data_IF_370548378659
#
_entry.id   IF_370548378659
#
_cell.length_a   1.000
_cell.length_b   1.000
_cell.length_c   1.000
_cell.angle_alpha   90.00
_cell.angle_beta   90.00
_cell.angle_gamma   90.00
#
_symmetry.space_group_name_H-M   'P 1'
#
loop_
_entity.id
_entity.type
_entity.pdbx_description
1 polymer ?
#
# COMPACT_ATOMS: atom_id res chain seq x y z
N UNK A 1 -7.04 -0.92 -12.65
CA UNK A 1 -7.74 0.35 -11.96
C UNK A 1 -8.43 1.32 -13.05
N UNK A 2 -7.70 1.83 -13.68
CA UNK A 2 -8.34 2.70 -14.72
C UNK A 2 -9.45 1.86 -15.93
N UNK A 3 -9.85 0.87 -15.93
CA UNK A 3 -11.00 -0.04 -16.67
C UNK A 3 -11.98 -0.03 -15.83
N UNK A 4 -11.62 -0.18 -14.03
CA UNK A 4 -12.74 0.14 -13.59
C UNK A 4 -12.99 0.98 -13.12
N UNK A 5 -12.17 2.53 -13.79
CA UNK A 5 -12.56 3.84 -13.57
C UNK A 5 -13.49 3.93 -14.68
N UNK A 6 -13.27 3.84 -15.85
CA UNK A 6 -13.80 4.07 -16.55
C UNK A 6 -15.34 3.46 -16.88
N UNK A 7 -15.62 1.77 -16.44
CA UNK A 7 -16.64 1.36 -16.18
C UNK A 7 -17.67 2.29 -15.30
N UNK A 8 -16.96 2.78 -14.28
CA UNK A 8 -17.72 3.26 -13.07
C UNK A 8 -17.96 5.07 -13.76
N UNK A 9 -17.59 6.06 -14.87
CA UNK A 9 -17.57 6.75 -15.42
C UNK A 9 -19.23 6.46 -16.28
N UNK A 10 -18.63 5.48 -16.70
CA UNK A 10 -19.94 4.99 -18.19
C UNK A 10 -21.12 4.76 -17.06
N UNK A 11 -21.03 4.31 -15.89
CA UNK A 11 -22.40 3.54 -15.31
C UNK A 11 -22.90 4.96 -14.49
N UNK A 12 -22.30 6.02 -14.80
CA UNK A 12 -22.67 7.25 -14.02
C UNK A 12 -23.08 8.02 -14.93
N UNK A 13 -22.90 7.99 -15.95
CA UNK A 13 -22.85 9.24 -17.18
C UNK A 13 -21.91 10.21 -17.21
N UNK A 14 -20.74 9.90 -16.27
CA UNK A 14 -19.87 10.70 -16.58
C UNK A 14 -18.71 10.90 -17.48
N UNK A 15 -18.72 10.14 -18.54
CA UNK A 15 -17.76 9.87 -19.96
C UNK A 15 -17.94 11.26 -20.73
N UNK A 16 -18.80 11.33 -20.27
CA UNK A 16 -18.83 13.36 -21.36
C UNK A 16 -17.66 14.49 -20.43
N UNK A 17 -17.72 13.91 -19.44
CA UNK A 17 -16.13 14.80 -19.29
C UNK A 17 -15.02 14.44 -19.33
N UNK A 18 -14.73 13.53 -19.57
CA UNK A 18 -13.43 12.72 -19.57
C UNK A 18 -13.09 13.06 -21.02
N UNK A 19 -14.14 13.05 -22.12
CA UNK A 19 -14.48 13.05 -23.57
C UNK A 19 -14.09 14.22 -23.86
N UNK A 20 -14.52 15.46 -23.35
CA UNK A 20 -14.47 16.77 -22.91
C UNK A 20 -12.95 16.93 -23.15
N UNK A 21 -11.82 16.40 -21.67
CA UNK A 21 -10.52 16.51 -21.87
C UNK A 21 -9.64 16.31 -22.97
N UNK A 22 -10.00 14.79 -23.39
CA UNK A 22 -9.25 13.92 -23.53
C UNK A 22 -9.75 13.59 -25.55
N UNK A 23 -11.16 13.86 -25.63
CA UNK A 23 -11.77 13.47 -26.97
C UNK A 23 -12.50 12.13 -27.13
N UNK A 24 -13.38 11.91 -28.12
CA UNK A 24 -13.91 10.85 -27.72
C UNK A 24 -12.86 9.57 -28.48
N UNK A 25 -13.28 8.31 -27.60
CA UNK A 25 -12.89 7.16 -27.81
C UNK A 25 -12.86 6.53 -29.01
N UNK A 26 -13.86 7.24 -30.15
CA UNK A 26 -13.89 6.79 -31.44
C UNK A 26 -12.85 7.85 -32.29
N UNK A 27 -12.36 8.65 -31.80
CA UNK A 27 -11.54 9.73 -32.96
C UNK A 27 -10.17 9.52 -32.77
N UNK A 28 -9.71 8.43 -31.99
CA UNK A 28 -8.10 8.19 -31.98
C UNK A 28 -8.25 6.50 -31.62
N UNK A 29 -7.03 6.09 -31.94
CA UNK A 29 -6.49 4.66 -31.45
C UNK A 29 -7.10 4.29 -29.91
N UNK A 30 -7.60 3.16 -29.79
CA UNK A 30 -7.88 3.00 -28.64
C UNK A 30 -6.70 2.56 -27.48
N UNK A 31 -5.69 2.12 -27.62
CA UNK A 31 -4.44 2.33 -27.06
C UNK A 31 -4.12 3.59 -26.40
N UNK A 32 -4.23 4.29 -27.87
CA UNK A 32 -3.23 5.88 -27.35
C UNK A 32 -4.87 6.62 -26.87
N UNK A 33 -5.93 6.24 -26.96
CA UNK A 33 -6.90 6.79 -25.84
C UNK A 33 -7.28 7.06 -24.68
N UNK A 34 -7.08 5.29 -24.52
CA UNK A 34 -7.06 4.54 -23.10
C UNK A 34 -5.10 5.54 -22.19
N UNK A 35 -4.41 5.93 -23.28
CA UNK A 35 -3.03 6.47 -22.23
C UNK A 35 -3.09 7.77 -22.03
N UNK A 36 -4.39 8.35 -22.82
CA UNK A 36 -4.54 9.84 -22.41
C UNK A 36 -5.59 9.89 -21.34
N UNK A 37 -6.41 9.32 -21.46
CA UNK A 37 -7.64 8.66 -20.11
C UNK A 37 -6.72 8.26 -19.22
N UNK A 38 -5.70 7.76 -18.55
CA UNK A 38 -4.72 7.64 -17.33
C UNK A 38 -4.10 8.70 -17.25
N UNK A 39 -3.68 10.00 -18.16
CA UNK A 39 -3.04 10.92 -17.65
C UNK A 39 -3.89 12.25 -17.59
N UNK A 40 -5.51 12.34 -17.58
CA UNK A 40 -6.40 13.40 -17.53
C UNK A 40 -6.66 13.69 -15.96
N UNK A 41 -6.94 15.00 -15.75
CA UNK A 41 -6.63 15.54 -14.70
C UNK A 41 -7.80 14.86 -13.62
N UNK A 42 -9.15 14.45 -15.00
CA UNK A 42 -10.40 13.58 -13.72
C UNK A 42 -9.82 12.17 -13.64
N UNK A 43 -8.84 11.53 -13.71
CA UNK A 43 -8.26 10.49 -13.65
C UNK A 43 -6.87 11.03 -12.47
N UNK A 44 -6.29 11.76 -12.41
CA UNK A 44 -5.08 11.90 -11.59
C UNK A 44 -6.29 12.46 -10.25
N UNK A 45 -7.45 12.91 -10.10
CA UNK A 45 -8.23 13.63 -9.27
C UNK A 45 -8.97 12.23 -8.22
N UNK A 46 -9.19 11.94 -9.36
CA UNK A 46 -9.42 10.40 -8.65
C UNK A 46 -8.84 9.62 -7.86
N UNK A 47 -7.37 9.28 -8.34
CA UNK A 47 -6.20 8.59 -7.81
C UNK A 47 -6.06 9.48 -6.24
N UNK A 48 -5.64 10.71 -6.55
CA UNK A 48 -5.82 11.48 -5.51
C UNK A 48 -6.67 11.33 -4.02
N UNK A 49 -7.59 11.18 -4.63
CA UNK A 49 -8.78 11.08 -3.82
C UNK A 49 -9.24 9.47 -3.30
N UNK A 50 -9.18 8.97 -3.63
CA UNK A 50 -9.67 7.56 -3.28
C UNK A 50 -8.36 6.63 -3.58
N UNK A 51 -7.18 6.82 -3.61
CA UNK A 51 -6.23 5.68 -3.78
C UNK A 51 -4.73 5.97 -3.02
N UNK A 52 -4.56 7.70 -3.23
CA UNK A 52 -3.16 8.11 -2.94
C UNK A 52 -2.84 7.99 -1.75
N UNK A 53 -3.81 7.58 -0.53
CA UNK A 53 -3.38 8.02 0.74
C UNK A 53 -2.95 6.92 0.95
N UNK A 54 -3.64 5.56 0.44
CA UNK A 54 -3.42 4.28 0.51
C UNK A 54 -1.86 3.86 0.07
N UNK A 55 -1.87 4.05 -1.49
CA UNK A 55 -0.27 3.78 -1.30
C UNK A 55 1.12 3.88 -0.68
N UNK A 56 1.00 5.07 0.10
CA UNK A 56 1.98 6.08 1.11
C UNK A 56 2.93 5.03 1.03
N UNK A 57 2.62 4.25 2.13
CA UNK A 57 3.36 3.29 3.26
C UNK A 57 3.90 1.86 1.84
N UNK A 58 3.35 1.95 1.22
CA UNK A 58 3.41 0.24 0.12
C UNK A 58 4.80 1.27 -1.03
N UNK A 59 4.87 2.49 -0.99
CA UNK A 59 5.54 2.95 -2.05
C UNK A 59 7.37 3.65 -1.04
N UNK A 60 7.27 3.33 0.28
CA UNK A 60 8.38 3.03 0.84
C UNK A 60 8.96 1.41 1.31
N UNK A 61 7.96 0.50 1.35
CA UNK A 61 8.24 -0.45 1.80
C UNK A 61 8.14 -1.72 0.25
N UNK A 62 7.94 -1.44 -0.94
CA UNK A 62 7.08 -2.56 -1.96
C UNK A 62 6.35 -3.46 -1.67
N UNK A 63 6.75 -4.35 -2.21
CA UNK A 63 6.02 -5.50 -2.05
C UNK A 63 5.24 -6.57 -1.01
N UNK A 64 4.62 -6.52 -0.12
CA UNK A 64 4.47 -7.57 0.66
C UNK A 64 3.31 -8.43 0.52
N UNK A 65 3.50 -8.53 -0.77
CA UNK A 65 2.08 -9.88 -1.00
C UNK A 65 0.92 -9.77 -0.76
N UNK A 66 0.54 -10.96 0.38
CA UNK A 66 -1.06 -10.48 1.06
C UNK A 66 -1.25 -9.46 2.06
N UNK A 67 0.10 -9.11 2.75
CA UNK A 67 0.02 -8.24 3.26
C UNK A 67 -0.50 -6.75 3.04
N UNK A 68 -0.15 -6.41 1.65
CA UNK A 68 0.35 -5.20 0.96
C UNK A 68 -1.38 -4.68 0.87
N UNK A 69 -2.41 -5.11 0.87
CA UNK A 69 -3.89 -4.68 0.83
C UNK A 69 -4.09 -4.05 2.28
N UNK A 70 -3.44 -4.84 3.68
CA UNK A 70 -3.46 -4.32 4.84
C UNK A 70 -3.02 -3.68 5.45
N UNK A 71 -1.96 -2.84 4.96
CA UNK A 71 -0.95 -2.27 4.35
C UNK A 71 -1.32 -0.90 4.05
N UNK A 72 -1.83 -1.12 3.15
CA UNK A 72 -2.89 0.09 2.48
C UNK A 72 -4.07 0.91 3.07
N UNK A 73 -4.62 -0.35 3.84
CA UNK A 73 -5.22 0.39 4.77
C UNK A 73 -4.87 0.82 6.10
N UNK A 74 -3.88 0.39 6.64
CA UNK A 74 -3.05 1.21 7.81
C UNK A 74 -2.32 2.17 7.00
N UNK A 75 -1.91 2.78 5.77
CA UNK A 75 -1.66 3.95 5.26
C UNK A 75 -3.04 4.82 5.01
N UNK A 76 -3.81 4.03 4.54
CA UNK A 76 -4.91 5.35 4.43
C UNK A 76 -5.42 5.90 5.58
N UNK A 77 -5.75 4.97 6.50
CA UNK A 77 -6.36 5.63 8.23
C UNK A 77 -5.36 6.70 9.03
N UNK A 78 -3.85 6.08 8.56
CA UNK A 78 -2.58 6.80 9.27
C UNK A 78 -2.49 8.31 8.56
N UNK A 79 -2.57 8.02 6.83
CA UNK A 79 -2.62 9.33 6.78
C UNK A 79 -3.95 10.11 6.95
N UNK A 80 -5.50 9.65 6.89
CA UNK A 80 -6.31 10.54 7.56
C UNK A 80 -6.08 10.77 8.43
N UNK A 81 -5.58 10.31 9.83
CA UNK A 81 -5.02 10.74 11.21
C UNK A 81 -4.45 11.98 11.45
N UNK A 82 -3.30 11.83 10.51
CA UNK A 82 -2.68 13.12 10.36
C UNK A 82 -2.60 14.46 9.75
N UNK A 83 -3.47 14.00 8.65
CA UNK A 83 -4.65 15.09 7.93
C UNK A 83 -5.95 15.21 8.83
N UNK A 84 -6.02 15.13 9.62
CA UNK A 84 -7.09 15.29 10.53
C UNK A 84 -8.60 15.08 9.74
N UNK A 85 -8.58 14.13 9.01
CA UNK A 85 -9.79 13.58 7.70
C UNK A 85 -10.81 13.12 9.00
N UNK A 86 -11.80 13.44 8.63
CA UNK A 86 -12.71 12.78 9.36
C UNK A 86 -13.82 11.75 8.39
N UNK A 87 -13.08 10.38 8.03
CA UNK A 87 -13.49 9.34 7.17
C UNK A 87 -14.48 8.49 8.22
N UNK A 88 -14.71 8.31 9.23
CA UNK A 88 -15.95 7.74 10.11
C UNK A 88 -16.72 7.21 9.85
N UNK A 89 -17.56 6.15 9.21
CA UNK A 89 -18.71 5.38 8.30
C UNK A 89 -18.49 5.55 6.97
N UNK A 90 -17.48 5.61 6.51
CA UNK A 90 -17.10 5.73 5.25
C UNK A 90 -17.12 4.18 4.46
N UNK A 91 -17.45 4.04 3.64
CA UNK A 91 -16.92 2.36 2.92
C UNK A 91 -16.13 2.50 2.32
N UNK A 92 -14.67 1.43 2.36
CA UNK A 92 -13.89 1.14 1.96
C UNK A 92 -13.92 0.03 1.16
N UNK A 93 -13.42 -0.19 -0.18
CA UNK A 93 -13.54 -1.17 -1.28
C UNK A 93 -12.38 -1.30 -1.19
N UNK A 94 -11.96 -3.13 -1.14
CA UNK A 94 -10.60 -3.54 -0.83
C UNK A 94 -10.62 -4.45 -2.87
N UNK A 95 -9.72 -4.14 -2.85
CA UNK A 95 -9.49 -5.19 -4.11
C UNK A 95 -7.98 -5.88 -4.28
N UNK A 96 -8.03 -6.80 -3.81
CA UNK A 96 -6.59 -7.84 -3.91
C UNK A 96 -6.25 -8.48 -5.14
N UNK A 97 -5.33 -8.57 -5.91
CA UNK A 97 -4.90 -9.48 -6.80
C UNK A 97 -3.88 -10.87 -6.28
N UNK A 98 -3.71 -11.54 -6.97
CA UNK A 98 -2.56 -12.93 -6.19
C UNK A 98 -2.28 -13.27 -7.73
N UNK A 99 -1.10 -13.77 -7.87
CA UNK A 99 -0.75 -14.05 -9.16
C UNK A 99 -0.73 -15.36 -9.63
N UNK A 100 -1.83 -16.45 -8.56
CA UNK A 100 -2.27 -17.06 -9.14
C UNK A 100 -3.74 -17.29 -9.71
N UNK A 101 -4.39 -16.18 -10.41
CA UNK A 101 -5.27 -15.51 -10.86
C UNK A 101 -5.99 -15.99 -10.43
N UNK A 102 -6.05 -15.57 -8.89
CA UNK A 102 -6.97 -15.12 -7.82
C UNK A 102 -7.59 -13.98 -7.64
N UNK A 103 -8.68 -13.20 -7.63
CA UNK A 103 -8.67 -11.94 -7.22
C UNK A 103 -10.03 -12.05 -6.18
N UNK A 104 -9.86 -10.71 -5.14
CA UNK A 104 -10.87 -10.63 -4.02
C UNK A 104 -11.21 -9.58 -3.94
N UNK A 105 -12.79 -8.97 -4.06
CA UNK A 105 -13.28 -7.68 -3.87
C UNK A 105 -14.29 -7.73 -2.34
N UNK A 106 -13.63 -7.13 -1.40
CA UNK A 106 -14.71 -7.09 -0.98
C UNK A 106 -14.79 -5.82 -0.10
N UNK A 107 -15.82 -5.22 0.95
CA UNK A 107 -16.22 -3.81 1.25
C UNK A 107 -16.02 -3.99 2.67
N UNK A 108 -15.95 -2.93 3.45
CA UNK A 108 -15.45 -2.86 5.05
C UNK A 108 -16.18 -1.44 5.50
N UNK A 109 -16.19 -1.32 6.48
CA UNK A 109 -17.20 0.76 7.06
C UNK A 109 -16.08 1.07 8.28
N UNK A 110 -15.71 2.14 8.22
CA UNK A 110 -14.72 2.36 9.47
C UNK A 110 -15.62 2.53 10.25
N UNK A 111 -15.03 2.51 11.36
CA UNK A 111 -15.60 2.11 12.75
C UNK A 111 -15.52 3.53 13.31
N UNK A 112 -16.45 3.62 14.54
CA UNK A 112 -16.23 5.03 15.40
C UNK A 112 -15.26 5.61 15.90
N UNK A 113 -14.48 4.02 16.34
CA UNK A 113 -13.21 3.99 17.28
C UNK A 113 -12.03 4.09 16.21
N UNK A 114 -11.82 4.22 14.81
CA UNK A 114 -10.69 3.95 14.20
C UNK A 114 -9.57 4.98 14.40
N UNK A 115 -9.53 6.42 14.88
CA UNK A 115 -9.09 6.83 15.61
C UNK A 115 -8.30 7.17 17.03
N UNK A 116 -8.08 6.18 17.60
CA UNK A 116 -7.43 5.59 19.14
C UNK A 116 -7.01 4.39 18.44
N UNK A 117 -7.38 3.26 17.73
CA UNK A 117 -6.75 2.38 17.20
C UNK A 117 -5.83 2.28 16.43
N UNK A 118 -5.57 3.65 15.72
CA UNK A 118 -4.47 4.03 14.83
C UNK A 118 -3.63 4.80 15.27
N UNK A 119 -3.72 5.14 16.45
CA UNK A 119 -3.21 6.86 17.73
C UNK A 119 -1.72 5.49 17.92
N UNK A 120 -0.93 6.24 17.68
CA UNK A 120 0.59 5.58 18.44
C UNK A 120 1.10 4.50 17.51
N UNK A 121 0.51 4.06 16.04
CA UNK A 121 1.29 3.54 15.60
C UNK A 121 2.68 3.95 14.60
N UNK A 122 2.39 5.63 14.71
CA UNK A 122 3.80 6.01 13.96
C UNK A 122 4.17 5.53 12.50
N UNK A 123 3.61 5.16 11.89
CA UNK A 123 3.55 4.15 10.84
C UNK A 123 4.50 4.98 9.84
N UNK A 124 4.82 6.61 9.11
CA UNK A 124 5.57 7.12 8.50
C UNK A 124 6.27 7.63 9.22
N UNK A 125 6.64 8.13 10.43
CA UNK A 125 8.01 8.37 11.31
C UNK A 125 9.08 6.91 11.35
N UNK A 126 8.06 5.84 11.70
CA UNK A 126 8.68 4.61 11.62
C UNK A 126 9.42 4.21 10.19
N UNK A 127 8.55 4.99 8.95
CA UNK A 127 9.55 4.36 7.79
C UNK A 127 10.59 5.39 7.69
N UNK A 128 10.70 7.17 8.05
CA UNK A 128 11.47 7.65 8.39
C UNK A 128 12.81 7.38 9.20
N UNK A 129 12.69 7.04 9.45
CA UNK A 129 13.54 6.29 10.82
C UNK A 129 14.78 5.11 10.18
N UNK A 130 14.57 4.67 9.23
CA UNK A 130 14.93 3.59 8.38
C UNK A 130 16.64 3.69 8.21
N UNK A 131 17.36 3.17 8.73
CA UNK A 131 18.70 3.57 8.22
C UNK A 131 19.04 3.05 6.77
N UNK A 132 19.80 3.90 5.90
CA UNK A 132 19.90 3.91 4.90
C UNK A 132 21.22 3.07 5.28
N UNK A 133 21.33 2.10 4.16
CA UNK A 133 22.86 1.07 4.16
C UNK A 133 23.04 1.02 2.69
N UNK A 134 24.45 0.94 2.41
CA UNK A 134 24.57 1.03 1.01
C UNK A 134 24.40 -1.00 0.61
N UNK A 135 24.86 -0.78 -0.86
CA UNK A 135 24.87 -2.22 -1.53
C UNK A 135 25.92 -3.42 -0.67
N UNK A 136 26.84 -2.76 -0.67
CA UNK A 136 27.93 -3.44 0.19
C UNK A 136 27.29 -4.48 1.53
N UNK A 137 27.12 -3.33 2.07
CA UNK A 137 26.59 -3.95 4.01
C UNK A 137 25.21 -5.20 3.39
N UNK A 138 24.11 -4.18 2.43
CA UNK A 138 23.13 -5.53 2.23
C UNK A 138 23.61 -7.12 1.79
N UNK A 139 24.51 -6.99 0.80
CA UNK A 139 24.92 -7.76 0.17
C UNK A 139 25.40 -8.97 1.71
N UNK A 140 26.35 -8.74 2.59
CA UNK A 140 26.74 -9.03 3.54
C UNK A 140 25.87 -9.34 4.52
N UNK A 141 24.63 -8.88 4.75
CA UNK A 141 23.66 -9.40 5.40
C UNK A 141 22.77 -10.19 4.98
N UNK A 142 22.62 -10.03 3.50
CA UNK A 142 21.88 -10.84 2.53
C UNK A 142 22.89 -12.21 2.56
N UNK A 143 23.83 -12.94 2.66
CA UNK A 143 24.55 -13.78 2.54
C UNK A 143 24.98 -14.41 3.00
N UNK A 144 24.87 -13.43 4.85
CA UNK A 144 24.93 -14.35 5.92
C UNK A 144 26.68 -13.71 6.63
N UNK A 145 27.31 -13.19 5.83
CA UNK A 145 28.87 -12.84 6.33
C UNK A 145 28.79 -11.54 7.03
N UNK A 146 27.69 -10.58 7.28
CA UNK A 146 27.66 -10.08 8.45
C UNK A 146 26.68 -10.39 9.31
N UNK A 147 27.25 -10.37 10.75
CA UNK A 147 26.09 -11.41 12.08
C UNK A 147 25.79 -10.35 12.32
N UNK A 148 26.07 -9.29 12.81
CA UNK A 148 25.86 -8.05 13.74
C UNK A 148 24.86 -7.22 13.31
N UNK A 149 23.50 -6.98 14.14
CA UNK A 149 22.59 -5.90 13.91
C UNK A 149 22.90 -4.44 13.58
N UNK A 150 22.97 -3.88 12.43
CA UNK A 150 23.16 -2.94 11.91
C UNK A 150 22.84 -1.68 13.05
N UNK A 151 21.81 -1.94 13.39
CA UNK A 151 21.45 -0.54 14.64
C UNK A 151 20.71 -1.35 16.07
N UNK A 152 21.07 -0.46 16.96
CA UNK A 152 20.75 -0.89 17.96
C UNK A 152 19.78 -0.22 18.54
N UNK A 153 18.53 -1.27 18.07
CA UNK A 153 17.41 -0.92 18.24
C UNK A 153 16.95 -1.54 19.86
N UNK A 154 16.71 -0.88 20.71
CA UNK A 154 15.72 -1.40 21.96
C UNK A 154 14.48 -2.07 21.86
N UNK A 155 14.38 -2.95 20.40
CA UNK A 155 13.28 -3.43 20.20
C UNK A 155 13.06 -5.00 20.55
N UNK A 156 12.23 -5.72 19.76
CA UNK A 156 12.29 -6.99 19.52
C UNK A 156 13.32 -7.58 18.41
N UNK A 157 14.50 -8.41 18.95
CA UNK A 157 15.45 -8.96 17.97
C UNK A 157 15.47 -10.24 18.35
N UNK A 158 15.97 -11.06 16.80
CA UNK A 158 16.04 -12.29 16.90
C UNK A 158 17.23 -12.65 17.59
N UNK A 159 16.81 -13.64 18.86
CA UNK A 159 17.69 -13.92 19.16
C UNK A 159 18.19 -15.46 19.17
N UNK A 160 18.31 -16.34 18.39
CA UNK A 160 17.57 -17.52 17.92
C UNK A 160 17.41 -18.03 16.78
N UNK A 161 17.76 -19.33 16.08
CA UNK A 161 17.00 -19.93 15.17
C UNK A 161 17.36 -21.43 15.44
N UNK A 162 16.12 -22.20 15.90
CA UNK A 162 16.50 -23.66 16.25
C UNK A 162 17.05 -24.23 14.72
N UNK A 163 17.99 -25.41 15.36
CA UNK A 163 18.54 -26.16 14.45
C UNK A 163 18.49 -27.63 14.79
N UNK A 164 17.39 -27.91 16.03
CA UNK A 164 17.18 -29.34 16.05
C UNK A 164 15.84 -29.82 15.20
N UNK A 165 15.94 -31.25 14.94
CA UNK A 165 15.51 -31.81 14.08
C UNK A 165 13.94 -31.52 14.02
N UNK A 166 13.04 -31.52 15.20
CA UNK A 166 11.65 -31.07 14.97
C UNK A 166 11.67 -29.50 15.29
N UNK A 167 12.09 -28.53 15.04
CA UNK A 167 11.93 -27.49 15.17
C UNK A 167 13.13 -26.55 14.53
N UNK A 168 13.64 -27.19 13.21
CA UNK A 168 14.59 -26.36 12.11
C UNK A 168 13.97 -25.36 11.50
N UNK A 169 14.74 -24.12 12.08
CA UNK A 169 13.81 -23.07 11.16
C UNK A 169 12.73 -22.18 12.37
N UNK A 170 12.78 -22.67 13.68
CA UNK A 170 11.87 -21.80 14.06
C UNK A 170 12.67 -20.62 15.06
N UNK A 171 12.10 -19.41 14.78
CA UNK A 171 12.93 -18.44 15.25
C UNK A 171 12.34 -17.88 16.71
N UNK A 172 13.28 -17.66 17.78
CA UNK A 172 12.78 -17.08 18.61
C UNK A 172 13.50 -15.63 18.57
N UNK A 173 12.89 -14.71 19.57
CA UNK A 173 12.64 -13.14 19.29
C UNK A 173 13.02 -12.52 20.96
N UNK A 174 13.52 -11.61 21.31
CA UNK A 174 13.69 -11.37 22.63
C UNK A 174 13.47 -9.97 22.49
N UNK A 175 12.63 -9.32 23.75
CA UNK A 175 12.89 -7.78 23.74
C UNK A 175 14.05 -7.72 24.48
N UNK A 176 15.07 -6.46 23.95
CA UNK A 176 16.06 -5.77 24.07
C UNK A 176 15.51 -4.62 26.03
#
# INVERSE_FOLDING_TARGET
>A
MLDIWLKWLDKYNLMSALEKEIGHSKSMDYKDWRKAASKSVLYKGFVESRIEDGEIASGFIGNMYTASIFMSLISLLYSSYEKDKNITGNNIGFLSYGSGSKSKIFEGRIAKDWRSRINGLEVFKKLEERNLIDFETYEKLHNGSLKKPISNHKNIVLERIDDQENKVGFRHYKKN
#
